data_IF_092874856471
#
_entry.id   IF_092874856471
#
_cell.length_a   1.000
_cell.length_b   1.000
_cell.length_c   1.000
_cell.angle_alpha   90.00
_cell.angle_beta   90.00
_cell.angle_gamma   90.00
#
_symmetry.space_group_name_H-M   'P 1'
#
loop_
_entity.id
_entity.type
_entity.pdbx_description
1 polymer ?
#
# COMPACT_ATOMS: atom_id res chain seq x y z
N UNK A 1 -42.00 -8.23 -13.23
CA UNK A 1 -41.08 -9.47 -13.88
C UNK A 1 -39.73 -9.81 -12.61
N UNK A 2 -39.95 -10.46 -11.84
CA UNK A 2 -39.06 -10.91 -11.27
C UNK A 2 -37.80 -11.64 -11.42
N UNK A 3 -36.81 -11.92 -11.54
CA UNK A 3 -35.82 -12.19 -11.92
C UNK A 3 -35.55 -13.84 -10.74
N UNK A 4 -35.72 -14.80 -11.16
CA UNK A 4 -35.26 -15.72 -10.69
C UNK A 4 -33.99 -15.83 -10.00
N UNK A 5 -33.61 -15.44 -8.96
CA UNK A 5 -32.24 -15.78 -8.07
C UNK A 5 -32.07 -17.26 -7.94
N UNK A 6 -31.04 -18.04 -8.77
CA UNK A 6 -30.51 -19.00 -9.17
C UNK A 6 -29.63 -19.10 -7.38
N UNK A 7 -29.92 -19.59 -6.56
CA UNK A 7 -29.37 -20.05 -5.82
C UNK A 7 -28.44 -21.21 -6.68
N UNK A 8 -27.41 -20.84 -6.71
CA UNK A 8 -26.26 -22.31 -7.14
C UNK A 8 -25.68 -22.26 -5.65
N UNK A 9 -26.34 -23.69 -4.90
CA UNK A 9 -25.81 -24.75 -4.04
C UNK A 9 -24.65 -25.24 -4.73
N UNK A 10 -23.45 -23.96 -4.43
CA UNK A 10 -21.82 -25.02 -4.39
C UNK A 10 -21.80 -25.74 -3.32
N UNK A 11 -22.00 -26.85 -3.72
CA UNK A 11 -21.54 -28.09 -2.82
C UNK A 11 -19.82 -27.69 -2.47
N UNK A 12 -19.65 -27.14 -1.34
CA UNK A 12 -18.57 -27.17 -0.77
C UNK A 12 -17.88 -28.54 -0.69
N UNK A 13 -17.22 -29.30 -1.56
CA UNK A 13 -16.46 -30.12 -0.95
C UNK A 13 -15.30 -29.58 0.00
N UNK A 14 -15.71 -29.94 1.14
CA UNK A 14 -15.06 -30.32 2.51
C UNK A 14 -13.56 -31.21 2.87
N UNK A 15 -13.03 -31.11 1.85
CA UNK A 15 -11.98 -32.32 1.98
C UNK A 15 -11.33 -32.07 2.68
N UNK A 16 -11.59 -31.06 3.74
CA UNK A 16 -10.24 -30.51 4.69
C UNK A 16 -10.22 -31.50 6.27
N UNK A 17 -8.90 -31.56 6.55
CA UNK A 17 -8.92 -32.82 7.62
C UNK A 17 -9.43 -31.74 8.84
N UNK A 18 -9.97 -32.59 10.08
CA UNK A 18 -10.49 -31.70 11.49
C UNK A 18 -9.02 -31.04 11.65
N UNK A 19 -7.69 -31.49 11.85
CA UNK A 19 -6.53 -30.97 12.28
C UNK A 19 -6.30 -29.67 11.55
N UNK A 20 -6.15 -29.85 10.18
CA UNK A 20 -5.96 -28.24 8.93
C UNK A 20 -7.10 -27.45 9.07
N UNK A 21 -8.64 -27.97 9.54
CA UNK A 21 -9.51 -27.12 10.09
C UNK A 21 -9.33 -26.17 11.28
N UNK A 22 -8.87 -27.37 12.04
CA UNK A 22 -8.40 -26.57 13.51
C UNK A 22 -6.84 -25.25 13.15
N UNK A 23 -5.81 -25.87 12.71
CA UNK A 23 -4.85 -25.31 12.28
C UNK A 23 -5.48 -23.58 11.38
N UNK A 24 -6.13 -23.81 10.35
CA UNK A 24 -6.80 -22.31 10.04
C UNK A 24 -7.43 -21.33 11.14
N UNK A 25 -8.00 -22.02 11.71
CA UNK A 25 -8.79 -21.35 13.48
C UNK A 25 -7.40 -20.52 13.71
N UNK A 26 -6.57 -21.63 14.75
CA UNK A 26 -5.03 -20.87 15.35
C UNK A 26 -4.82 -19.65 14.49
N UNK A 27 -4.59 -19.98 13.58
CA UNK A 27 -3.75 -18.62 11.62
C UNK A 27 -4.97 -17.78 11.95
N UNK A 28 -6.19 -17.69 11.97
CA UNK A 28 -7.29 -16.38 11.81
C UNK A 28 -6.98 -15.91 13.33
N UNK A 29 -7.03 -16.40 14.47
CA UNK A 29 -7.18 -15.96 15.73
C UNK A 29 -5.90 -15.39 16.22
N UNK A 30 -4.55 -15.83 15.93
CA UNK A 30 -3.87 -15.11 16.19
C UNK A 30 -3.11 -14.10 15.09
N UNK A 31 -4.13 -13.99 14.11
CA UNK A 31 -3.59 -12.66 13.10
C UNK A 31 -4.68 -11.78 13.24
N UNK A 32 -5.62 -12.11 14.58
CA UNK A 32 -6.80 -11.28 14.54
C UNK A 32 -7.81 -11.16 13.60
N UNK A 33 -7.92 -11.82 12.57
CA UNK A 33 -8.89 -11.67 11.17
C UNK A 33 -9.65 -12.34 11.47
N UNK A 34 -10.78 -11.79 11.14
CA UNK A 34 -12.35 -12.12 10.95
C UNK A 34 -12.81 -13.74 10.63
N UNK A 35 -13.32 -14.62 11.85
CA UNK A 35 -13.59 -15.82 11.32
C UNK A 35 -15.52 -15.78 10.88
N UNK A 36 -14.66 -15.61 9.40
CA UNK A 36 -16.67 -15.37 8.90
C UNK A 36 -17.06 -16.46 8.47
N UNK A 37 -17.92 -16.89 8.94
CA UNK A 37 -18.49 -18.84 7.88
C UNK A 37 -19.58 -18.30 7.10
N UNK A 38 -19.77 -17.19 6.42
CA UNK A 38 -20.30 -16.79 5.08
C UNK A 38 -19.82 -17.74 4.11
N UNK A 39 -20.34 -17.78 2.93
CA UNK A 39 -20.14 -18.79 1.66
C UNK A 39 -19.02 -17.89 0.69
N UNK A 40 -19.08 -16.59 1.22
CA UNK A 40 -18.19 -16.09 0.37
C UNK A 40 -16.68 -15.34 1.25
N UNK A 41 -16.81 -15.58 2.67
CA UNK A 41 -15.97 -15.00 3.26
C UNK A 41 -14.43 -15.24 3.51
N UNK A 42 -13.63 -14.66 3.78
CA UNK A 42 -11.99 -14.85 3.75
C UNK A 42 -11.68 -15.85 4.29
N UNK A 43 -11.92 -16.61 5.39
CA UNK A 43 -11.80 -17.65 6.40
C UNK A 43 -12.37 -18.82 5.19
N UNK A 44 -13.81 -19.00 4.76
CA UNK A 44 -14.60 -20.24 3.85
C UNK A 44 -13.04 -20.31 2.52
N UNK A 45 -12.83 -19.02 1.80
CA UNK A 45 -11.84 -18.92 0.91
C UNK A 45 -10.22 -20.14 0.92
N UNK A 46 -10.07 -19.41 2.46
CA UNK A 46 -9.00 -20.16 3.08
C UNK A 46 -9.28 -21.95 3.45
N UNK A 47 -10.96 -22.54 3.86
CA UNK A 47 -10.73 -23.40 3.82
C UNK A 47 -10.66 -24.09 2.68
N UNK A 48 -11.20 -23.52 1.28
CA UNK A 48 -11.44 -24.06 -0.02
C UNK A 48 -10.15 -24.54 -0.30
N UNK A 49 -9.61 -23.14 -0.49
CA UNK A 49 -7.65 -23.53 -1.09
C UNK A 49 -7.24 -24.37 -0.33
N UNK A 50 -7.30 -24.53 1.23
CA UNK A 50 -6.82 -25.90 1.82
C UNK A 50 -7.12 -27.38 1.31
N UNK A 51 -8.38 -27.25 1.12
CA UNK A 51 -9.23 -28.59 0.49
C UNK A 51 -8.93 -28.86 -0.43
N UNK A 52 -8.48 -27.85 -1.52
CA UNK A 52 -7.99 -28.51 -2.89
C UNK A 52 -6.54 -28.77 -3.29
N UNK A 53 -5.53 -28.36 -2.26
CA UNK A 53 -4.09 -28.79 -1.90
C UNK A 53 -4.36 -30.36 -1.85
N UNK A 54 -3.37 -31.00 -2.57
CA UNK A 54 -3.06 -32.53 -2.84
C UNK A 54 -2.14 -32.85 -1.88
N UNK A 55 -1.36 -32.38 -1.33
CA UNK A 55 -0.71 -33.10 0.02
C UNK A 55 -0.55 -32.49 1.15
N UNK A 56 0.15 -33.13 2.37
CA UNK A 56 0.35 -32.17 3.70
C UNK A 56 1.29 -31.27 3.42
N UNK A 57 2.50 -31.15 2.93
CA UNK A 57 3.55 -30.45 2.46
C UNK A 57 3.03 -29.09 1.91
N UNK A 58 2.10 -29.26 0.62
CA UNK A 58 1.82 -28.18 0.55
C UNK A 58 0.94 -27.16 1.48
N UNK A 59 0.19 -27.75 2.61
CA UNK A 59 -1.12 -27.94 3.43
C UNK A 59 -0.11 -26.52 4.79
N UNK A 60 1.24 -27.48 4.70
CA UNK A 60 2.19 -26.98 5.55
C UNK A 60 2.43 -25.70 5.12
N UNK A 61 3.45 -25.67 3.79
CA UNK A 61 3.35 -24.35 3.14
C UNK A 61 2.53 -23.36 3.28
N UNK A 62 0.97 -23.49 2.75
CA UNK A 62 0.02 -22.67 2.52
C UNK A 62 -0.19 -21.91 3.80
N UNK A 63 -0.18 -22.59 5.69
CA UNK A 63 -0.38 -22.14 6.57
C UNK A 63 0.99 -21.20 6.76
N UNK A 64 2.31 -21.66 6.68
CA UNK A 64 3.57 -21.19 7.03
C UNK A 64 3.56 -20.03 6.31
N UNK A 65 3.23 -19.77 4.82
CA UNK A 65 2.96 -18.72 4.22
C UNK A 65 1.87 -17.69 4.92
N UNK A 66 0.88 -18.26 5.08
CA UNK A 66 -0.29 -17.56 5.42
C UNK A 66 0.18 -17.03 7.15
N UNK A 67 0.41 -17.53 7.75
CA UNK A 67 1.49 -17.11 9.21
C UNK A 67 2.15 -15.42 9.01
N UNK A 68 2.89 -15.41 7.68
CA UNK A 68 4.03 -14.66 7.59
C UNK A 68 2.98 -13.50 6.42
N UNK A 69 1.74 -13.93 6.42
CA UNK A 69 1.06 -12.57 5.51
C UNK A 69 0.85 -11.62 6.30
N UNK A 70 0.85 -10.25 5.79
CA UNK A 70 0.71 -9.21 6.47
C UNK A 70 -0.54 -8.24 5.80
N UNK A 71 -1.52 -7.97 6.06
CA UNK A 71 -2.78 -7.51 5.84
C UNK A 71 -3.23 -6.28 6.25
N UNK A 72 -2.85 -5.38 5.86
CA UNK A 72 -3.22 -4.31 6.30
C UNK A 72 -4.57 -3.65 5.05
N UNK A 73 -5.91 -3.60 5.96
CA UNK A 73 -6.74 -2.44 5.11
C UNK A 73 -6.66 -1.32 4.85
N UNK A 74 -7.40 -0.82 4.35
CA UNK A 74 -7.59 1.03 4.20
C UNK A 74 -7.94 1.60 4.99
N UNK A 75 -9.16 1.07 5.29
CA UNK A 75 -9.49 1.47 6.70
C UNK A 75 -8.32 1.94 7.55
N UNK A 76 -7.06 1.22 8.14
CA UNK A 76 -5.75 1.11 8.83
C UNK A 76 -5.05 2.17 8.52
N UNK A 77 -4.93 3.22 6.66
CA UNK A 77 -4.42 3.88 6.38
C UNK A 77 -3.64 4.87 7.08
N UNK A 78 -4.81 5.48 7.64
CA UNK A 78 -4.85 6.82 8.50
C UNK A 78 -4.36 6.47 9.93
N UNK A 79 -3.95 5.44 10.37
CA UNK A 79 -3.35 4.97 11.48
C UNK A 79 -1.65 5.07 10.66
N UNK A 80 -1.30 5.30 10.32
CA UNK A 80 -0.04 5.15 9.98
C UNK A 80 0.42 6.36 9.01
N UNK A 81 -0.03 6.73 8.09
CA UNK A 81 0.38 8.16 7.21
C UNK A 81 0.30 9.27 8.14
N UNK A 82 -0.02 9.54 9.19
CA UNK A 82 0.00 10.79 10.13
C UNK A 82 1.66 10.42 10.54
N UNK A 83 2.30 9.61 10.93
CA UNK A 83 3.26 9.01 12.17
C UNK A 83 4.26 9.22 10.73
N UNK A 84 4.11 8.31 9.52
CA UNK A 84 5.02 8.46 8.72
C UNK A 84 5.66 10.07 8.18
N UNK A 85 4.44 10.80 8.09
CA UNK A 85 4.18 12.61 7.50
C UNK A 85 4.95 13.33 8.84
N UNK A 86 5.12 12.94 10.21
CA UNK A 86 5.60 13.21 11.43
C UNK A 86 7.30 12.85 10.97
N UNK A 87 7.28 11.88 10.47
CA UNK A 87 8.64 11.64 10.47
C UNK A 87 9.49 12.09 9.42
N UNK A 88 8.96 12.84 7.89
CA UNK A 88 9.34 13.44 6.98
C UNK A 88 9.74 14.76 7.68
N UNK A 89 8.51 15.03 8.88
CA UNK A 89 8.89 16.40 8.90
C UNK A 89 10.19 16.96 10.41
N UNK A 90 10.43 16.31 10.24
CA UNK A 90 11.46 15.88 11.55
C UNK A 90 13.19 15.82 10.30
N UNK A 91 12.84 14.87 9.58
CA UNK A 91 13.88 14.93 8.78
C UNK A 91 14.27 16.24 7.45
N UNK A 92 13.07 16.89 7.49
CA UNK A 92 12.93 18.08 6.33
C UNK A 92 12.23 18.79 6.73
N UNK A 93 12.43 19.71 8.28
CA UNK A 93 12.27 20.71 8.77
C UNK A 93 12.33 21.91 7.92
N UNK A 94 10.59 22.82 7.57
CA UNK A 94 10.07 24.09 7.49
C UNK A 94 10.33 23.93 5.78
N UNK A 95 10.18 22.53 5.20
CA UNK A 95 10.20 22.20 3.56
C UNK A 95 8.41 22.36 4.07
N UNK A 96 7.96 22.48 2.70
CA UNK A 96 6.54 22.10 1.82
C UNK A 96 6.75 20.76 1.07
N UNK A 97 5.77 20.05 1.76
CA UNK A 97 5.33 18.73 1.15
C UNK A 97 4.55 18.62 -0.06
N UNK A 98 5.21 18.35 -0.68
CA UNK A 98 4.26 18.10 -2.37
C UNK A 98 4.04 16.58 -2.93
N UNK A 99 2.68 15.49 -2.62
CA UNK A 99 2.69 14.65 -2.53
C UNK A 99 1.87 14.60 -3.80
N UNK A 100 2.53 13.83 -4.74
CA UNK A 100 1.86 12.79 -5.99
C UNK A 100 1.75 11.02 -5.99
N UNK A 101 1.00 10.43 -6.88
CA UNK A 101 1.08 9.19 -6.76
C UNK A 101 2.44 8.49 -7.30
N UNK A 102 2.98 7.65 -6.90
CA UNK A 102 4.21 6.92 -7.41
C UNK A 102 3.93 6.24 -8.64
N UNK A 103 4.02 7.25 -9.49
CA UNK A 103 3.62 5.89 -10.91
C UNK A 103 4.47 6.73 -12.50
N UNK A 104 5.00 5.63 -12.86
CA UNK A 104 6.10 5.42 -13.88
C UNK A 104 4.83 6.12 -15.18
N UNK A 105 5.64 6.36 -16.01
CA UNK A 105 5.36 7.48 -17.48
C UNK A 105 3.92 6.25 -17.96
N UNK A 106 4.13 5.45 -18.08
CA UNK A 106 3.20 4.52 -19.17
C UNK A 106 2.05 3.76 -18.25
N UNK A 107 2.37 4.67 -16.75
CA UNK A 107 1.23 4.23 -15.99
C UNK A 107 0.09 5.48 -15.46
N UNK A 108 0.33 6.27 -16.53
CA UNK A 108 -0.24 7.55 -16.65
C UNK A 108 -1.79 7.13 -16.86
N UNK A 109 -2.89 8.09 -16.00
CA UNK A 109 -3.82 8.07 -16.56
C UNK A 109 -4.78 6.16 -16.42
N UNK A 110 -4.20 5.12 -15.88
CA UNK A 110 -4.42 4.30 -15.04
C UNK A 110 -4.71 4.17 -13.99
N UNK A 111 -6.17 3.71 -13.08
CA UNK A 111 -6.07 3.85 -12.13
C UNK A 111 -5.33 2.72 -11.38
N UNK A 112 -4.22 3.13 -10.28
CA UNK A 112 -3.43 2.55 -9.30
C UNK A 112 -3.86 2.30 -7.91
N UNK A 113 -3.19 1.55 -7.36
CA UNK A 113 -3.69 1.53 -5.39
C UNK A 113 -2.82 2.83 -4.68
N UNK A 114 -1.68 3.68 -5.62
CA UNK A 114 -1.20 4.64 -5.47
C UNK A 114 -2.27 6.01 -4.98
N UNK A 115 -2.95 6.13 -5.49
CA UNK A 115 -4.43 6.90 -5.86
C UNK A 115 -5.12 6.54 -4.15
N UNK A 116 -5.19 5.62 -4.09
CA UNK A 116 -6.10 5.26 -3.08
C UNK A 116 -5.38 6.11 -1.15
N UNK A 117 -3.41 5.78 -1.39
CA UNK A 117 -3.08 6.31 -0.32
C UNK A 117 -2.87 8.09 -0.43
N UNK A 118 -3.44 8.47 -1.77
CA UNK A 118 -3.24 9.83 -2.12
C UNK A 118 -4.14 10.56 -1.67
N UNK A 119 -5.91 9.80 -1.74
CA UNK A 119 -6.88 9.94 -1.46
C UNK A 119 -7.31 10.18 0.22
N UNK A 120 -6.27 9.44 0.71
CA UNK A 120 -6.42 9.26 2.29
C UNK A 120 -5.72 10.58 2.46
N UNK A 121 -4.48 10.90 2.29
CA UNK A 121 -3.71 12.37 2.25
C UNK A 121 -4.52 13.59 2.25
N UNK A 122 -5.15 13.38 1.11
CA UNK A 122 -6.34 14.60 0.68
C UNK A 122 -7.03 15.01 1.93
N UNK A 123 -7.54 13.97 2.66
CA UNK A 123 -8.26 14.00 3.47
C UNK A 123 -8.25 14.80 4.59
N UNK A 124 -9.62 15.71 5.04
CA UNK A 124 -9.18 15.97 6.19
C UNK A 124 -8.69 15.93 7.81
N UNK A 125 -8.64 14.66 8.18
CA UNK A 125 -7.94 14.23 8.92
C UNK A 125 -6.56 14.69 9.60
N UNK A 126 -5.87 14.90 8.05
CA UNK A 126 -4.65 15.47 8.67
C UNK A 126 -4.33 16.79 9.21
N UNK A 127 -5.77 17.82 8.72
CA UNK A 127 -5.65 19.10 9.09
C UNK A 127 -6.12 19.06 10.44
N UNK A 128 -6.35 18.37 11.14
CA UNK A 128 -6.87 18.19 12.60
C UNK A 128 -5.79 17.87 13.77
N UNK A 129 -4.74 17.03 13.30
CA UNK A 129 -3.95 16.51 13.61
C UNK A 129 -2.83 17.76 14.56
N UNK A 130 -2.54 18.29 15.75
CA UNK A 130 -1.52 18.84 16.54
C UNK A 130 -0.50 18.81 16.24
N UNK A 131 -0.05 17.88 16.00
CA UNK A 131 1.60 17.86 15.94
C UNK A 131 1.78 18.21 14.43
N UNK A 132 0.86 18.47 13.17
CA UNK A 132 0.76 18.43 11.46
C UNK A 132 0.33 19.85 11.64
N UNK A 133 0.09 20.62 12.45
CA UNK A 133 -0.52 22.08 12.01
C UNK A 133 0.75 23.16 12.66
N UNK A 134 0.47 24.14 10.83
CA UNK A 134 1.60 24.59 10.70
C UNK A 134 1.88 24.30 8.85
N UNK A 135 2.36 22.69 8.75
CA UNK A 135 2.70 22.56 7.67
C UNK A 135 2.15 22.70 6.51
N UNK A 136 2.43 23.35 5.64
CA UNK A 136 2.12 23.39 4.11
C UNK A 136 2.38 22.30 3.29
N UNK A 137 1.35 21.94 2.64
CA UNK A 137 1.51 20.55 1.81
C UNK A 137 -0.08 20.98 0.83
N UNK A 138 0.77 20.26 -0.39
CA UNK A 138 0.11 20.16 -1.56
C UNK A 138 -0.38 18.68 -2.05
N UNK A 139 -1.15 18.59 -2.56
CA UNK A 139 -1.75 17.07 -3.35
C UNK A 139 -2.54 17.28 -4.63
N UNK A 140 -1.39 16.77 -5.47
CA UNK A 140 -1.94 16.77 -6.66
C UNK A 140 -1.75 15.20 -7.57
N UNK A 141 -2.62 15.50 -8.21
CA UNK A 141 -2.62 13.59 -8.45
C UNK A 141 -1.86 13.17 -9.87
N UNK A 142 -0.77 13.96 -10.54
CA UNK A 142 0.22 14.39 -11.75
C UNK A 142 1.30 14.53 -11.19
N UNK A 143 2.43 14.40 -11.31
CA UNK A 143 3.41 15.45 -11.28
C UNK A 143 3.71 16.26 -12.41
N UNK A 144 2.81 16.37 -13.37
CA UNK A 144 2.68 17.49 -14.49
C UNK A 144 1.90 18.85 -14.02
N UNK A 145 1.04 18.28 -12.62
CA UNK A 145 0.64 19.91 -12.05
C UNK A 145 1.38 20.84 -11.48
N UNK A 146 2.78 19.88 -11.04
CA UNK A 146 3.64 20.79 -10.28
C UNK A 146 4.54 21.84 -11.07
N UNK A 147 4.74 21.41 -12.22
CA UNK A 147 5.52 22.15 -13.38
C UNK A 147 5.83 23.51 -13.24
N UNK A 148 4.16 24.13 -13.10
CA UNK A 148 3.80 25.97 -12.70
C UNK A 148 4.45 25.46 -11.40
N UNK A 149 4.60 25.07 -10.30
CA UNK A 149 4.82 25.04 -9.14
C UNK A 149 6.36 25.50 -8.59
N UNK A 150 7.20 25.53 -9.46
CA UNK A 150 8.78 25.28 -9.36
C UNK A 150 9.03 24.62 -8.07
N UNK A 151 8.79 23.45 -7.99
CA UNK A 151 8.89 22.40 -6.92
C UNK A 151 10.32 21.44 -6.27
N UNK A 152 11.46 22.12 -7.71
CA UNK A 152 12.32 21.83 -7.79
C UNK A 152 13.34 22.87 -6.73
N UNK A 153 12.87 23.62 -6.39
CA UNK A 153 13.57 24.63 -5.33
C UNK A 153 13.93 24.08 -3.92
N UNK A 154 14.64 24.49 -2.94
CA UNK A 154 15.16 24.17 -1.69
C UNK A 154 14.31 23.95 -0.90
N UNK A 155 12.84 24.45 -1.21
CA UNK A 155 11.79 24.83 0.13
C UNK A 155 10.75 23.93 -0.26
N UNK A 156 10.68 22.66 -1.26
CA UNK A 156 10.23 21.89 -1.10
C UNK A 156 10.55 20.05 -1.36
N UNK A 157 9.58 19.39 -0.50
CA UNK A 157 10.27 17.95 -1.27
C UNK A 157 9.16 17.17 -2.13
N UNK A 158 9.05 16.38 -2.67
CA UNK A 158 8.54 15.97 -3.55
C UNK A 158 8.46 14.07 -3.11
N UNK A 159 6.93 13.89 -2.51
CA UNK A 159 6.70 13.03 -1.74
C UNK A 159 5.92 12.01 -3.08
N UNK A 160 6.59 11.04 -3.38
CA UNK A 160 6.15 10.00 -4.40
C UNK A 160 5.32 8.96 -3.40
N UNK A 161 3.55 8.45 -3.44
CA UNK A 161 2.78 7.71 -2.64
C UNK A 161 2.70 6.59 -3.26
N UNK A 162 2.67 5.80 -2.62
CA UNK A 162 2.17 3.83 -2.75
C UNK A 162 2.05 3.35 -1.79
N UNK A 163 0.80 2.56 -2.36
CA UNK A 163 0.41 1.20 -0.59
C UNK A 163 1.43 0.24 -0.55
N UNK A 164 2.71 0.13 -1.62
CA UNK A 164 3.47 -1.62 -1.25
C UNK A 164 4.52 -0.92 -2.40
N UNK A 165 5.69 -0.90 -1.55
CA UNK A 165 7.28 -1.14 -2.54
C UNK A 165 7.80 -2.42 -2.73
N UNK A 166 7.45 -3.04 -3.61
CA UNK A 166 7.90 -4.47 -3.61
C UNK A 166 9.79 -4.45 -4.23
N UNK A 167 10.01 -4.55 -5.66
CA UNK A 167 11.42 -4.54 -5.66
C UNK A 167 12.22 -3.13 -6.07
N UNK A 168 10.89 -2.15 -5.97
CA UNK A 168 11.43 -0.30 -6.22
C UNK A 168 11.03 0.02 -8.03
N UNK A 169 11.42 -1.22 -8.35
CA UNK A 169 11.15 -1.11 -10.18
C UNK A 169 10.39 0.26 -10.40
N UNK A 170 8.87 0.28 -9.55
CA UNK A 170 7.78 1.15 -10.09
C UNK A 170 8.34 2.53 -9.42
N UNK A 171 8.67 2.41 -7.94
CA UNK A 171 9.57 3.79 -7.92
C UNK A 171 10.46 4.56 -8.74
N UNK A 172 11.10 3.71 -8.74
CA UNK A 172 12.52 3.99 -9.91
C UNK A 172 12.25 4.57 -11.25
N UNK A 173 11.09 3.76 -12.06
CA UNK A 173 10.18 3.99 -13.12
C UNK A 173 9.30 5.58 -12.74
N UNK A 174 8.80 5.75 -11.71
CA UNK A 174 8.44 7.24 -11.51
C UNK A 174 9.09 8.16 -11.21
N UNK A 175 10.45 7.85 -10.75
CA UNK A 175 11.15 9.19 -10.53
C UNK A 175 12.16 9.55 -11.90
N UNK A 176 12.63 8.23 -12.69
CA UNK A 176 12.85 8.66 -14.20
C UNK A 176 11.67 9.71 -14.71
N UNK A 177 10.89 9.24 -14.49
CA UNK A 177 9.40 10.36 -15.32
C UNK A 177 9.37 11.84 -14.68
N UNK A 178 9.62 11.84 -12.65
CA UNK A 178 9.77 12.96 -12.36
C UNK A 178 11.05 13.62 -12.99
N UNK A 179 12.49 13.06 -13.21
CA UNK A 179 13.33 14.20 -13.63
C UNK A 179 13.45 14.19 -15.31
N UNK A 180 12.55 13.52 -16.41
CA UNK A 180 11.93 13.90 -16.96
C UNK A 180 11.40 15.04 -17.09
N UNK A 181 10.17 15.50 -16.69
CA UNK A 181 9.43 16.54 -16.62
C UNK A 181 9.82 17.48 -15.80
N UNK A 182 10.94 17.70 -14.66
CA UNK A 182 11.23 18.30 -14.31
C UNK A 182 13.07 17.98 -14.18
N UNK A 183 13.64 18.22 -14.74
CA UNK A 183 14.91 18.07 -14.69
C UNK A 183 16.32 18.86 -14.23
N UNK A 184 15.38 19.51 -13.47
CA UNK A 184 16.00 20.00 -11.86
C UNK A 184 16.30 19.85 -10.74
N UNK A 185 15.46 19.03 -10.52
CA UNK A 185 14.89 18.24 -9.41
C UNK A 185 16.11 17.26 -9.13
N UNK A 186 17.04 17.49 -7.69
CA UNK A 186 17.57 16.53 -7.44
C UNK A 186 17.27 15.29 -6.61
N UNK A 187 17.80 14.21 -6.77
CA UNK A 187 17.27 13.11 -5.40
C UNK A 187 16.77 13.45 -4.53
N UNK A 188 17.47 14.33 -3.64
CA UNK A 188 17.59 14.65 -2.15
C UNK A 188 16.67 15.35 -1.87
N UNK A 189 15.77 15.88 -2.97
CA UNK A 189 14.22 16.62 -2.63
C UNK A 189 13.00 15.73 -3.32
N UNK A 190 13.52 14.31 -3.82
CA UNK A 190 12.68 13.03 -4.07
C UNK A 190 12.34 12.13 -2.60
N UNK A 191 11.42 11.38 -2.12
CA UNK A 191 11.22 10.57 -1.39
C UNK A 191 10.06 9.75 -1.48
N UNK A 192 10.36 8.72 -1.32
CA UNK A 192 9.30 7.52 -1.64
C UNK A 192 8.22 7.36 -0.02
N UNK A 193 6.77 7.26 0.41
CA UNK A 193 5.84 7.39 1.28
C UNK A 193 5.39 5.64 0.94
N UNK A 194 5.39 5.20 1.81
CA UNK A 194 4.57 4.07 1.32
C UNK A 194 4.51 2.99 2.95
N UNK A 195 2.85 2.62 2.52
CA UNK A 195 2.60 1.47 3.62
C UNK A 195 2.78 0.64 3.85
N UNK A 196 3.79 -0.50 2.99
CA UNK A 196 4.43 -1.04 3.60
C UNK A 196 5.90 -1.12 2.63
N UNK A 197 6.70 -1.60 2.56
CA UNK A 197 8.15 -1.76 1.58
C UNK A 197 8.73 -2.59 2.34
N UNK A 198 9.46 -3.79 1.19
CA UNK A 198 10.19 -5.24 1.15
C UNK A 198 11.57 -4.52 1.19
N UNK A 199 12.44 -4.79 2.02
CA UNK A 199 13.93 -4.42 2.60
C UNK A 199 14.97 -4.39 1.37
N UNK A 200 14.71 -5.33 0.10
CA UNK A 200 15.26 -4.83 -1.58
C UNK A 200 14.86 -3.95 -1.87
N UNK A 201 13.69 -3.42 -1.80
CA UNK A 201 13.05 -2.34 -2.64
C UNK A 201 13.46 -1.09 -1.61
N UNK A 202 13.91 -0.78 -0.51
CA UNK A 202 14.09 0.20 0.27
C UNK A 202 15.90 0.24 -0.26
N UNK A 203 16.71 -0.90 0.32
CA UNK A 203 17.79 -0.58 -0.26
C UNK A 203 18.43 -0.48 -2.15
N UNK A 204 17.45 -0.91 -3.10
CA UNK A 204 17.71 -0.52 -4.42
C UNK A 204 17.33 0.92 -4.60
N UNK A 205 16.25 1.67 -3.47
CA UNK A 205 16.10 3.31 -4.04
C UNK A 205 16.85 4.03 -2.81
N UNK A 206 17.51 3.31 -2.00
CA UNK A 206 18.44 3.94 -0.98
C UNK A 206 20.00 4.14 -1.88
N UNK A 207 19.81 3.14 -3.61
CA UNK A 207 21.32 3.10 -3.55
C UNK A 207 21.85 4.32 -5.07
N UNK A 208 20.08 4.96 -4.97
CA UNK A 208 19.82 6.20 -5.79
C UNK A 208 20.07 7.72 -4.60
N UNK A 209 19.74 7.27 -3.22
CA UNK A 209 19.78 8.35 -2.57
C UNK A 209 18.35 9.03 -2.21
N UNK A 210 17.59 8.15 -2.27
CA UNK A 210 15.90 8.12 -2.59
C UNK A 210 15.44 7.38 -0.96
N UNK A 211 15.05 8.34 -0.20
CA UNK A 211 14.80 7.88 1.09
C UNK A 211 12.89 7.04 1.04
N UNK A 212 12.76 5.89 1.35
CA UNK A 212 11.59 5.24 1.73
C UNK A 212 11.10 5.39 3.11
N UNK A 213 10.05 5.79 3.31
CA UNK A 213 9.44 6.17 4.73
C UNK A 213 8.00 5.34 4.58
#
# INVERSE_FOLDING_TARGET
MSRPKHKRELKVDRNISPDSYKALIDLFQNNKWDIQTEDYGIFERYVRTMGSLESEEQKKLFLELSKRFIHIPLCKYMDYIPDLISEIMKDYPGKNLCFTCCLPKDDIGKVKSAAAVLYQIKGTSLKTRVDLRGVTYYCKDSIDDYVKHNIADDKHILILVDDFVGSGDTALGAIDYVKEVIPTIMNDNIIVLSIAALQKGIDELASFNIKVY
#
